data_IF_342891732797
#
_entry.id   IF_342891732797
#
_cell.length_a   1.000
_cell.length_b   1.000
_cell.length_c   1.000
_cell.angle_alpha   90.00
_cell.angle_beta   90.00
_cell.angle_gamma   90.00
#
_symmetry.space_group_name_H-M   'P 1'
#
loop_
_entity.id
_entity.type
_entity.pdbx_description
1 polymer ?
#
# COMPACT_ATOMS: atom_id res chain seq x y z
N UNK A 1 3.80 32.51 0.11
CA UNK A 1 3.49 31.34 1.29
C UNK A 1 4.25 30.25 0.95
N UNK A 2 5.53 30.00 2.35
CA UNK A 2 5.97 28.62 2.21
C UNK A 2 5.24 27.74 2.39
N UNK A 3 5.47 26.57 1.17
CA UNK A 3 4.76 25.08 1.09
C UNK A 3 5.09 24.85 3.08
N UNK A 4 3.47 23.78 3.20
CA UNK A 4 3.65 22.89 4.48
C UNK A 4 4.54 22.17 4.29
N UNK A 5 5.42 21.21 4.92
CA UNK A 5 5.89 19.70 5.22
C UNK A 5 5.18 18.80 4.05
N UNK A 6 4.24 18.54 4.11
CA UNK A 6 3.17 17.65 4.35
C UNK A 6 2.70 17.81 2.63
N UNK A 7 2.74 19.23 1.97
CA UNK A 7 2.78 19.98 0.67
C UNK A 7 3.85 19.26 0.11
N UNK A 8 5.26 19.73 0.85
CA UNK A 8 6.83 19.39 0.12
C UNK A 8 6.91 17.71 -0.46
N UNK A 9 6.35 16.79 0.87
CA UNK A 9 6.01 15.34 0.96
C UNK A 9 5.45 14.99 -0.51
N UNK A 10 4.20 15.74 -0.35
CA UNK A 10 3.29 15.09 -1.56
C UNK A 10 3.63 15.44 -2.68
N UNK A 11 4.72 16.80 -3.00
CA UNK A 11 5.45 17.21 -4.38
C UNK A 11 6.22 16.05 -4.50
N UNK A 12 7.39 15.48 -3.53
CA UNK A 12 8.31 14.51 -3.83
C UNK A 12 8.14 13.82 -4.01
N UNK A 13 7.31 12.86 -2.85
CA UNK A 13 6.40 11.47 -3.67
C UNK A 13 5.50 11.74 -5.25
N UNK A 14 4.98 12.77 -5.18
CA UNK A 14 4.33 12.48 -6.62
C UNK A 14 5.88 12.37 -7.79
N UNK A 15 6.67 13.62 -7.81
CA UNK A 15 8.02 13.30 -8.60
C UNK A 15 8.35 11.66 -9.11
N UNK A 16 8.51 11.26 -7.95
CA UNK A 16 8.85 9.91 -7.84
C UNK A 16 7.73 8.26 -8.03
N UNK A 17 6.54 9.36 -8.66
CA UNK A 17 5.83 8.38 -9.07
C UNK A 17 4.44 7.86 -8.16
N UNK A 18 4.95 8.30 -6.47
CA UNK A 18 4.58 7.64 -5.54
C UNK A 18 3.21 8.52 -5.10
N UNK A 19 2.00 7.83 -4.72
CA UNK A 19 1.30 8.51 -3.51
C UNK A 19 0.81 7.70 -2.58
N UNK A 20 0.34 8.47 -1.25
CA UNK A 20 -0.78 8.42 -0.31
C UNK A 20 -2.07 7.78 -0.67
N UNK A 21 -2.38 6.04 -0.55
CA UNK A 21 -4.04 5.92 -0.95
C UNK A 21 -4.08 5.43 0.76
N UNK A 22 -4.87 5.86 1.12
CA UNK A 22 -5.92 5.06 2.76
C UNK A 22 -7.10 4.54 1.91
N UNK A 23 -7.15 2.97 2.70
CA UNK A 23 -8.05 2.50 2.80
C UNK A 23 -9.38 2.65 4.17
N UNK A 24 -10.57 2.29 3.95
CA UNK A 24 -11.12 2.16 5.55
C UNK A 24 -11.22 0.47 5.33
N UNK A 25 -10.62 -0.32 5.91
CA UNK A 25 -10.59 -1.61 5.99
C UNK A 25 -11.35 -2.27 7.52
N UNK A 26 -11.98 -3.12 7.73
CA UNK A 26 -12.18 -3.73 9.25
C UNK A 26 -10.61 -3.99 9.95
N UNK A 27 -10.83 -3.49 11.68
CA UNK A 27 -10.07 -3.63 11.95
C UNK A 27 -9.31 -5.01 12.23
N UNK A 28 -10.34 -6.16 11.98
CA UNK A 28 -9.51 -7.48 12.00
C UNK A 28 -8.72 -7.81 11.21
N UNK A 29 -9.50 -7.54 9.46
CA UNK A 29 -8.57 -7.11 8.45
C UNK A 29 -7.26 -6.57 8.05
N UNK A 30 -7.26 -5.31 8.89
CA UNK A 30 -5.43 -4.80 9.51
C UNK A 30 -4.66 -5.59 9.95
N UNK A 31 -5.47 -6.01 11.33
CA UNK A 31 -4.28 -6.81 11.80
C UNK A 31 -3.29 -8.17 11.25
N UNK A 32 -4.54 -8.65 10.41
CA UNK A 32 -4.14 -9.83 9.56
C UNK A 32 -2.64 -9.52 8.72
N UNK A 33 -3.04 -8.33 8.06
CA UNK A 33 -2.24 -7.99 7.17
C UNK A 33 -1.24 -7.33 7.80
N UNK A 34 -1.13 -6.89 9.35
CA UNK A 34 0.16 -6.27 9.91
C UNK A 34 0.91 -7.59 10.15
N UNK A 35 -0.17 -8.45 10.89
CA UNK A 35 0.81 -9.49 11.46
C UNK A 35 1.52 -10.53 10.34
N UNK A 36 0.85 -10.69 8.83
CA UNK A 36 1.54 -11.28 7.49
C UNK A 36 2.99 -10.24 6.95
N UNK A 37 2.27 -9.33 7.03
CA UNK A 37 3.58 -7.94 6.45
C UNK A 37 4.85 -8.58 7.78
N UNK A 38 4.51 -8.60 8.55
CA UNK A 38 5.53 -8.51 9.82
C UNK A 38 6.27 -10.24 9.82
N UNK A 39 5.50 -11.33 9.54
CA UNK A 39 5.89 -12.85 9.39
C UNK A 39 6.53 -13.21 8.13
N UNK A 40 6.31 -12.33 7.40
CA UNK A 40 6.72 -12.84 5.56
C UNK A 40 8.30 -11.77 5.82
N UNK A 41 8.41 -10.62 6.95
CA UNK A 41 9.34 -10.05 6.65
C UNK A 41 9.38 -8.82 5.18
N UNK A 42 8.16 -8.06 4.83
CA UNK A 42 8.04 -7.63 3.51
C UNK A 42 6.95 -6.07 3.97
N UNK A 43 7.01 -4.73 3.74
CA UNK A 43 6.35 -3.94 3.57
C UNK A 43 4.78 -4.21 3.89
N UNK A 44 3.84 -3.80 4.24
CA UNK A 44 2.64 -3.76 3.99
C UNK A 44 2.13 -3.62 2.70
N UNK A 45 2.44 -2.62 1.96
CA UNK A 45 2.19 -1.90 0.92
C UNK A 45 2.96 -2.68 -0.60
N UNK A 46 3.89 -3.42 -0.21
CA UNK A 46 4.41 -4.88 -0.76
C UNK A 46 3.34 -5.69 -1.06
N UNK A 47 3.29 -6.39 -0.34
CA UNK A 47 2.09 -7.06 0.33
C UNK A 47 0.97 -7.00 -0.23
N UNK A 48 0.03 -5.93 -0.90
CA UNK A 48 -1.17 -5.66 -0.61
C UNK A 48 -0.82 -5.28 -2.46
N UNK A 49 0.33 -4.77 -3.12
CA UNK A 49 -0.20 -4.88 -4.24
C UNK A 49 0.31 -6.67 -5.13
N UNK A 50 1.22 -7.15 -4.34
CA UNK A 50 1.53 -8.81 -4.50
C UNK A 50 0.12 -9.17 -4.59
N UNK A 51 -0.79 -9.34 -3.41
CA UNK A 51 -1.98 -9.70 -3.53
C UNK A 51 -2.76 -9.97 -4.77
N UNK A 52 -3.11 -8.53 -4.77
CA UNK A 52 -3.50 -7.71 -5.98
C UNK A 52 -2.98 -8.67 -7.39
N UNK A 53 -1.82 -8.80 -7.99
CA UNK A 53 -1.31 -9.15 -8.78
C UNK A 53 -1.59 -10.88 -8.67
N UNK A 54 -1.50 -11.53 -7.67
CA UNK A 54 -1.95 -12.65 -7.42
C UNK A 54 -3.01 -13.31 -8.02
N UNK A 55 -4.20 -12.05 -7.25
CA UNK A 55 -5.62 -12.31 -7.33
C UNK A 55 -5.80 -12.22 -9.19
N UNK A 56 -5.27 -11.05 -9.72
CA UNK A 56 -5.40 -10.91 -11.31
C UNK A 56 -4.89 -12.04 -12.54
N UNK A 57 -3.87 -12.99 -11.71
CA UNK A 57 -2.95 -13.57 -12.55
C UNK A 57 -4.11 -14.97 -12.52
N UNK A 58 -4.79 -15.53 -11.39
CA UNK A 58 -5.87 -16.50 -11.20
C UNK A 58 -7.17 -15.93 -11.85
N UNK A 59 -7.57 -14.96 -11.65
CA UNK A 59 -8.62 -14.87 -12.10
C UNK A 59 -8.30 -14.83 -13.75
N UNK A 60 -6.99 -14.74 -14.58
CA UNK A 60 -7.22 -14.77 -15.91
C UNK A 60 -7.06 -16.13 -16.49
N UNK A 61 -7.39 -17.15 -15.34
CA UNK A 61 -7.10 -18.34 -15.16
C UNK A 61 -7.99 -19.35 -15.48
N UNK A 62 -9.49 -18.07 -15.05
CA UNK A 62 -10.63 -19.38 -14.57
C UNK A 62 -11.24 -18.59 -16.15
#
# INVERSE_FOLDING_TARGET
MALTRVEIQAKSDQKRGVKVKGFKLHVDDIALIEQASKSLDIPQAKLIVDAVKFYLDNKKAS
#
